data_IF_777323551944
#
_entry.id   IF_777323551944
#
_cell.length_a   1.000
_cell.length_b   1.000
_cell.length_c   1.000
_cell.angle_alpha   90.00
_cell.angle_beta   90.00
_cell.angle_gamma   90.00
#
_symmetry.space_group_name_H-M   'P 1'
#
loop_
_entity.id
_entity.type
_entity.pdbx_description
1 polymer ?
#
# COMPACT_ATOMS: atom_id res chain seq x y z
N UNK A 1 5.19 -7.00 34.06
CA UNK A 1 5.41 -7.86 32.92
C UNK A 1 5.17 -6.98 31.19
N UNK A 2 5.90 -6.89 31.00
CA UNK A 2 6.88 -5.86 29.59
C UNK A 2 5.89 -6.52 28.38
N UNK A 3 4.87 -5.26 28.64
CA UNK A 3 3.86 -5.53 26.82
C UNK A 3 5.09 -5.47 25.90
N UNK A 4 4.82 -6.66 25.43
CA UNK A 4 5.31 -6.61 23.99
C UNK A 4 4.30 -6.62 23.12
N UNK A 5 4.98 -5.20 22.13
CA UNK A 5 3.62 -4.72 21.10
C UNK A 5 3.74 -5.36 19.67
N UNK A 6 3.36 -6.01 19.72
CA UNK A 6 3.30 -6.42 18.20
C UNK A 6 2.62 -5.69 16.80
N UNK A 7 2.65 -5.26 16.02
CA UNK A 7 3.30 -4.20 15.04
C UNK A 7 3.05 -5.47 13.98
N UNK A 8 1.85 -5.53 13.45
CA UNK A 8 1.71 -6.22 11.81
C UNK A 8 1.95 -5.49 10.87
N UNK A 9 2.70 -5.06 9.85
CA UNK A 9 2.79 -4.18 8.48
C UNK A 9 2.04 -4.78 7.04
N UNK A 10 1.28 -4.12 6.33
CA UNK A 10 0.94 -4.32 5.72
C UNK A 10 1.46 -3.62 4.62
N UNK A 11 1.82 -3.74 3.41
CA UNK A 11 2.53 -2.76 2.19
C UNK A 11 1.47 -2.84 0.72
N UNK A 12 1.16 -1.92 0.28
CA UNK A 12 0.81 -2.16 -1.44
C UNK A 12 1.32 -1.41 -2.01
N UNK A 13 2.34 -1.47 -2.94
CA UNK A 13 3.28 -0.64 -3.95
C UNK A 13 2.61 -0.19 -5.30
N UNK A 14 2.19 0.41 -5.81
CA UNK A 14 1.88 0.23 -6.74
C UNK A 14 3.13 1.09 -7.57
N UNK A 15 3.32 0.46 -9.46
CA UNK A 15 4.41 0.85 -10.06
C UNK A 15 3.13 1.52 -11.22
N UNK A 16 3.73 2.49 -12.45
CA UNK A 16 3.05 3.05 -13.43
C UNK A 16 4.78 2.60 -14.51
N UNK A 17 4.30 2.29 -15.47
CA UNK A 17 4.97 1.85 -16.42
C UNK A 17 4.05 1.49 -17.94
N UNK A 18 4.39 2.55 -18.54
CA UNK A 18 3.94 3.71 -19.86
C UNK A 18 2.58 3.25 -19.63
N UNK A 19 1.45 2.18 -20.38
CA UNK A 19 0.26 1.62 -20.51
C UNK A 19 -0.61 0.97 -19.54
N UNK A 20 0.91 0.23 -18.30
CA UNK A 20 0.70 -0.48 -17.69
C UNK A 20 0.56 -0.03 -15.83
N UNK A 21 -0.23 -0.57 -15.10
CA UNK A 21 -0.38 -0.25 -13.61
C UNK A 21 -0.20 -1.87 -13.12
N UNK A 22 0.53 -1.50 -12.38
CA UNK A 22 1.45 -3.07 -11.89
C UNK A 22 1.00 -2.53 -9.81
N UNK A 23 0.23 -3.48 -9.26
CA UNK A 23 0.12 -3.69 -8.06
C UNK A 23 1.04 -4.67 -7.13
N UNK A 24 1.96 -4.47 -6.85
CA UNK A 24 2.61 -4.94 -5.76
C UNK A 24 1.92 -5.63 -4.28
N UNK A 25 1.50 -6.46 -3.59
CA UNK A 25 1.37 -6.63 -2.50
C UNK A 25 1.82 -7.75 -1.64
N UNK A 26 2.70 -6.98 -0.26
CA UNK A 26 3.54 -8.06 0.47
C UNK A 26 2.54 -9.18 1.02
N UNK A 27 2.57 -10.31 0.82
CA UNK A 27 2.23 -11.43 1.46
C UNK A 27 2.84 -11.62 2.86
N UNK A 28 2.45 -11.02 3.74
CA UNK A 28 2.40 -11.39 5.11
C UNK A 28 2.74 -10.70 5.91
N UNK A 29 2.33 -10.26 6.92
CA UNK A 29 3.00 -9.81 8.30
C UNK A 29 4.13 -9.67 8.46
N UNK A 30 5.15 -8.76 8.65
CA UNK A 30 6.24 -8.21 9.34
C UNK A 30 5.22 -7.96 10.82
N UNK A 31 5.96 -9.06 11.95
CA UNK A 31 5.96 -8.61 13.45
C UNK A 31 7.25 -7.92 13.96
N UNK A 32 6.75 -7.26 14.12
CA UNK A 32 7.86 -5.96 14.61
C UNK A 32 8.32 -5.76 16.00
N UNK A 33 9.24 -6.49 16.77
CA UNK A 33 8.96 -6.58 18.09
C UNK A 33 10.66 -6.00 18.78
N UNK A 34 10.43 -5.35 20.03
CA UNK A 34 11.60 -3.65 20.32
C UNK A 34 12.83 -4.36 19.69
N UNK A 35 13.60 -5.39 19.16
CA UNK A 35 14.77 -5.77 18.68
C UNK A 35 14.54 -6.78 17.53
N UNK A 36 13.94 -7.00 16.99
CA UNK A 36 13.85 -7.87 15.93
C UNK A 36 12.60 -8.03 14.92
N UNK A 37 12.65 -7.65 14.01
CA UNK A 37 11.67 -8.28 12.30
C UNK A 37 11.43 -9.20 11.82
N UNK A 38 10.40 -10.00 12.24
CA UNK A 38 9.84 -11.33 11.91
C UNK A 38 9.09 -11.18 11.13
N UNK A 39 9.22 -12.16 10.02
CA UNK A 39 8.06 -12.50 8.87
C UNK A 39 7.54 -13.26 9.35
N UNK A 40 5.77 -12.96 8.95
CA UNK A 40 5.03 -14.00 9.71
C UNK A 40 4.81 -15.12 8.55
N UNK A 41 4.92 -14.99 7.90
CA UNK A 41 4.85 -16.02 6.62
C UNK A 41 5.93 -17.09 6.68
N UNK A 42 5.57 -17.67 5.92
CA UNK A 42 6.73 -18.76 6.14
C UNK A 42 7.60 -18.45 4.56
N UNK A 43 8.86 -18.15 4.44
CA UNK A 43 9.82 -18.31 3.40
C UNK A 43 9.78 -19.65 3.23
N UNK A 44 10.11 -20.28 2.47
CA UNK A 44 10.58 -21.67 1.77
C UNK A 44 12.28 -20.79 1.42
N UNK A 45 12.87 -21.84 2.63
CA UNK A 45 14.27 -21.67 3.56
C UNK A 45 15.39 -21.10 2.28
N UNK A 46 15.13 -20.57 1.11
CA UNK A 46 15.95 -19.46 0.74
C UNK A 46 15.36 -17.95 0.27
N UNK A 47 15.64 -17.29 0.44
CA UNK A 47 15.17 -15.51 0.30
C UNK A 47 14.52 -15.33 -0.87
N UNK A 48 13.09 -14.19 -0.30
CA UNK A 48 12.72 -13.05 -0.72
C UNK A 48 11.16 -13.13 -0.13
N UNK A 49 11.01 -11.69 0.16
CA UNK A 49 9.49 -11.42 0.94
C UNK A 49 8.39 -11.83 -0.69
N UNK A 50 7.43 -12.73 -0.26
CA UNK A 50 6.05 -13.12 -0.41
C UNK A 50 5.71 -12.22 -1.44
N UNK A 51 5.31 -12.33 -2.79
CA UNK A 51 4.73 -11.00 -3.48
C UNK A 51 3.82 -11.80 -4.01
N UNK A 52 2.08 -10.77 -4.00
CA UNK A 52 1.37 -10.81 -5.23
C UNK A 52 1.39 -9.50 -6.08
N UNK A 53 1.54 -9.74 -7.41
CA UNK A 53 1.81 -9.22 -8.34
C UNK A 53 0.43 -8.81 -9.20
N UNK A 54 0.18 -7.87 -9.90
CA UNK A 54 -1.42 -7.61 -10.33
C UNK A 54 -0.57 -6.80 -11.17
N UNK A 55 -1.11 -6.95 -12.51
CA UNK A 55 -0.89 -6.06 -13.86
C UNK A 55 -2.11 -5.87 -14.82
N UNK A 56 -2.39 -4.80 -14.74
CA UNK A 56 -3.35 -4.19 -15.77
C UNK A 56 -2.91 -3.51 -16.79
N UNK A 57 -3.46 -3.39 -18.32
CA UNK A 57 -3.52 -2.74 -18.84
C UNK A 57 -4.54 -1.33 -18.64
N UNK A 58 -4.25 -0.07 -18.31
CA UNK A 58 -4.99 0.95 -18.10
C UNK A 58 -6.42 0.96 -19.08
N UNK A 59 -6.19 0.64 -20.22
CA UNK A 59 -7.63 0.47 -21.46
C UNK A 59 -7.97 -0.70 -20.66
N UNK A 60 -7.78 -1.75 -20.53
CA UNK A 60 -8.57 -2.90 -20.01
C UNK A 60 -8.88 -3.06 -18.66
N UNK A 61 -10.83 -3.52 -18.83
CA UNK A 61 -10.96 -3.76 -17.67
C UNK A 61 -10.86 -4.74 -16.94
N UNK A 62 -9.81 -5.99 -17.55
CA UNK A 62 -9.43 -7.20 -17.07
C UNK A 62 -7.80 -6.86 -16.82
N UNK A 63 -7.22 -8.04 -15.52
CA UNK A 63 -5.80 -7.93 -15.57
C UNK A 63 -5.55 -9.31 -15.39
N UNK A 64 -4.13 -9.23 -15.04
CA UNK A 64 -3.40 -10.88 -14.43
C UNK A 64 -3.34 -10.67 -12.95
N UNK A 65 -3.61 -11.80 -12.05
CA UNK A 65 -2.68 -11.85 -10.71
C UNK A 65 -1.61 -13.06 -10.72
N UNK A 66 -0.38 -12.12 -10.57
CA UNK A 66 0.87 -13.37 -10.43
C UNK A 66 1.20 -13.26 -8.95
N UNK A 67 1.16 -15.18 -8.65
CA UNK A 67 1.47 -15.23 -7.25
C UNK A 67 3.19 -15.09 -6.98
N UNK A 68 4.03 -14.52 -7.90
CA UNK A 68 5.20 -14.38 -7.63
C UNK A 68 5.76 -13.49 -9.00
N UNK A 69 6.93 -13.13 -9.05
CA UNK A 69 6.97 -12.06 -10.68
C UNK A 69 7.71 -13.28 -11.95
N UNK A 70 7.88 -14.66 -11.25
CA UNK A 70 8.38 -15.70 -12.09
C UNK A 70 6.97 -16.60 -12.54
N UNK A 71 5.50 -16.22 -12.43
CA UNK A 71 4.74 -17.05 -12.08
C UNK A 71 4.29 -17.21 -13.75
N UNK A 72 4.44 -18.09 -14.41
CA UNK A 72 3.76 -18.51 -16.07
C UNK A 72 2.82 -18.71 -16.27
N UNK A 73 1.89 -18.87 -15.07
CA UNK A 73 0.37 -19.00 -15.07
C UNK A 73 -0.33 -18.44 -14.45
N UNK A 74 -0.89 -17.11 -15.16
CA UNK A 74 -1.70 -16.47 -13.86
C UNK A 74 -2.79 -16.43 -14.28
N UNK A 75 -3.74 -15.64 -12.90
CA UNK A 75 -5.04 -15.77 -13.06
C UNK A 75 -5.73 -14.45 -13.62
N UNK A 76 -6.37 -14.59 -14.80
CA UNK A 76 -7.42 -13.03 -15.11
C UNK A 76 -8.17 -12.91 -14.03
N UNK A 77 -7.96 -11.42 -13.27
CA UNK A 77 -9.28 -11.12 -12.75
C UNK A 77 -10.04 -9.62 -13.02
N UNK A 78 -10.91 -9.37 -12.84
CA UNK A 78 -11.73 -7.93 -13.02
C UNK A 78 -10.75 -7.05 -12.17
N UNK A 79 -10.69 -5.61 -12.78
CA UNK A 79 -9.89 -4.19 -12.62
C UNK A 79 -10.17 -4.01 -10.87
N UNK A 80 -11.92 -4.00 -11.15
CA UNK A 80 -12.86 -3.67 -10.05
C UNK A 80 -12.73 -4.43 -8.78
N UNK A 81 -12.74 -5.96 -9.52
CA UNK A 81 -12.44 -6.73 -7.67
C UNK A 81 -11.42 -6.40 -7.08
N UNK A 82 -10.22 -6.63 -7.75
CA UNK A 82 -8.98 -6.92 -7.27
C UNK A 82 -8.96 -5.14 -5.96
N UNK A 83 -9.65 -3.96 -6.56
CA UNK A 83 -9.40 -2.90 -5.99
C UNK A 83 -9.98 -2.77 -4.57
N UNK A 84 -11.00 -3.58 -5.35
CA UNK A 84 -12.16 -3.34 -4.04
C UNK A 84 -11.82 -4.22 -2.86
N UNK A 85 -11.60 -5.03 -3.63
CA UNK A 85 -11.61 -6.45 -2.22
C UNK A 85 -10.07 -6.45 -1.89
N UNK A 86 -9.33 -5.84 -2.03
CA UNK A 86 -7.55 -6.04 -1.31
C UNK A 86 -6.66 -4.66 -1.61
N UNK A 87 -7.26 -3.52 -2.49
CA UNK A 87 -6.41 -2.75 -2.53
C UNK A 87 -7.04 -1.33 -1.30
N UNK A 88 -8.24 -1.44 -1.72
CA UNK A 88 -8.98 -0.32 -1.42
C UNK A 88 -10.55 -0.38 -0.15
N UNK A 89 -11.04 -1.81 0.00
CA UNK A 89 -12.05 -2.36 0.65
C UNK A 89 -11.76 -1.30 2.01
N UNK A 90 -13.03 -0.50 2.32
CA UNK A 90 -13.50 0.12 3.74
C UNK A 90 -12.49 1.40 3.60
N UNK A 91 -11.26 1.84 2.72
CA UNK A 91 -10.66 2.90 3.35
C UNK A 91 -11.27 4.25 2.50
N UNK A 92 -11.90 5.19 3.63
CA UNK A 92 -11.60 6.85 2.56
C UNK A 92 -10.55 7.64 3.26
N UNK A 93 -9.66 7.87 2.24
CA UNK A 93 -8.19 8.80 2.67
C UNK A 93 -8.82 10.00 2.85
N UNK A 94 -9.96 10.98 3.21
CA UNK A 94 -10.43 12.00 3.60
C UNK A 94 -10.28 12.33 4.82
N UNK A 95 -9.50 13.44 5.05
CA UNK A 95 -10.01 13.92 6.68
C UNK A 95 -11.49 13.88 6.91
N UNK A 96 -11.69 13.65 8.06
CA UNK A 96 -13.71 13.47 8.43
C UNK A 96 -13.23 14.53 9.95
N UNK A 97 -14.71 14.92 9.71
CA UNK A 97 -14.57 16.07 11.12
C UNK A 97 -14.35 15.80 12.37
N UNK A 98 -14.41 14.40 12.74
CA UNK A 98 -13.50 14.10 13.98
C UNK A 98 -12.04 13.86 13.90
N UNK A 99 -11.53 13.82 13.06
CA UNK A 99 -10.04 13.81 12.82
C UNK A 99 -9.02 15.34 13.57
N UNK A 100 -7.97 15.51 13.89
CA UNK A 100 -6.94 15.59 14.31
C UNK A 100 -5.88 16.69 13.49
N UNK A 101 -5.19 17.72 13.14
CA UNK A 101 -3.81 17.38 12.29
C UNK A 101 -3.72 17.86 14.14
N UNK A 102 -2.76 16.54 13.92
CA UNK A 102 -1.77 16.25 15.27
C UNK A 102 0.17 17.22 14.64
N UNK A 103 0.42 16.22 13.60
CA UNK A 103 1.60 17.13 12.69
C UNK A 103 1.59 17.63 11.41
N UNK A 104 2.25 18.70 11.31
CA UNK A 104 2.48 18.88 9.73
C UNK A 104 4.37 19.06 9.97
N UNK A 105 4.60 18.77 9.02
CA UNK A 105 6.20 18.82 8.11
C UNK A 105 6.22 19.31 7.21
N UNK A 106 7.09 20.30 7.26
CA UNK A 106 7.52 21.30 6.01
C UNK A 106 9.32 20.94 5.42
N UNK A 107 9.42 21.35 4.59
CA UNK A 107 10.56 21.20 3.81
C UNK A 107 10.17 22.54 2.78
N UNK A 108 11.38 23.17 2.89
CA UNK A 108 11.46 24.46 1.51
C UNK A 108 9.82 25.21 1.64
N UNK A 109 9.54 25.42 2.61
CA UNK A 109 8.38 25.81 2.73
C UNK A 109 6.98 25.30 2.64
N UNK A 110 7.37 24.04 1.96
CA UNK A 110 6.39 23.22 1.46
C UNK A 110 6.25 21.78 2.21
N UNK A 111 5.05 21.38 2.40
CA UNK A 111 4.27 20.44 3.21
C UNK A 111 4.64 19.02 2.97
N UNK A 112 5.39 18.41 3.13
CA UNK A 112 5.73 17.05 3.03
C UNK A 112 5.33 15.88 3.55
N UNK A 113 4.30 16.37 4.86
CA UNK A 113 4.42 15.36 5.74
C UNK A 113 2.60 15.80 6.15
N UNK A 114 1.53 14.88 6.67
CA UNK A 114 0.55 15.72 7.51
C UNK A 114 0.40 14.07 8.13
N UNK A 115 0.25 14.37 9.56
CA UNK A 115 -0.16 13.37 10.28
C UNK A 115 -1.74 13.71 11.27
N UNK A 116 -2.31 13.24 11.19
CA UNK A 116 -3.60 13.20 12.03
C UNK A 116 -4.09 12.04 13.06
N UNK A 117 -4.85 12.43 13.78
CA UNK A 117 -5.12 11.53 14.68
C UNK A 117 -6.55 11.67 15.03
N UNK A 118 -7.76 10.52 15.25
CA UNK A 118 -9.12 10.66 15.39
C UNK A 118 -9.28 10.50 16.77
N UNK A 119 -9.78 11.55 17.06
CA UNK A 119 -10.32 11.92 18.55
C UNK A 119 -11.29 10.96 18.78
N UNK A 120 -12.46 10.13 18.48
CA UNK A 120 -13.32 9.39 18.90
C UNK A 120 -13.58 9.01 17.73
N UNK A 121 -13.05 7.49 18.24
CA UNK A 121 -12.68 6.21 17.15
C UNK A 121 -14.04 5.73 16.96
N UNK A 122 -15.25 5.54 15.58
CA UNK A 122 -16.39 4.98 15.78
C UNK A 122 -16.53 3.27 16.01
N UNK A 123 -15.32 2.81 15.59
CA UNK A 123 -15.26 1.10 15.82
C UNK A 123 -13.70 0.94 15.33
N UNK A 124 -13.20 -0.93 15.89
CA UNK A 124 -11.99 -1.13 15.63
C UNK A 124 -11.94 -0.92 14.05
N UNK A 125 -12.06 -0.96 13.46
CA UNK A 125 -12.03 -0.87 11.64
C UNK A 125 -10.88 0.72 11.26
N UNK A 126 -11.97 1.99 12.11
CA UNK A 126 -10.84 2.81 11.77
C UNK A 126 -9.81 2.87 12.33
N UNK A 127 -8.67 3.31 11.49
CA UNK A 127 -7.48 3.43 12.29
C UNK A 127 -7.19 4.56 13.12
N UNK A 128 -6.11 4.47 13.98
CA UNK A 128 -5.96 5.31 15.24
C UNK A 128 -5.20 6.91 14.67
N UNK A 129 -4.42 6.29 13.89
CA UNK A 129 -3.74 7.65 13.26
C UNK A 129 -3.86 7.18 12.07
N UNK A 130 -3.24 8.76 10.65
CA UNK A 130 -3.33 8.58 9.29
C UNK A 130 -2.07 9.30 9.04
N UNK A 131 -0.87 8.95 8.15
CA UNK A 131 0.08 9.70 7.89
C UNK A 131 -0.22 10.51 6.32
N UNK A 132 0.02 11.70 6.08
CA UNK A 132 -0.34 11.50 4.80
C UNK A 132 0.94 12.23 4.03
N UNK A 133 2.15 11.66 3.22
CA UNK A 133 2.68 12.37 2.85
C UNK A 133 3.19 12.65 1.33
N UNK A 134 3.87 13.47 0.70
CA UNK A 134 3.74 14.51 -0.53
C UNK A 134 4.94 14.36 -1.27
N UNK A 135 5.01 14.70 -2.21
CA UNK A 135 6.20 15.18 -2.99
C UNK A 135 5.96 16.12 -4.00
N UNK A 136 7.40 16.65 -4.25
CA UNK A 136 7.63 17.72 -5.04
C UNK A 136 7.90 16.98 -6.27
N UNK A 137 7.21 17.73 -7.33
CA UNK A 137 7.82 17.44 -8.92
C UNK A 137 8.03 15.71 -9.44
N UNK A 138 7.11 14.93 -8.22
CA UNK A 138 6.55 13.90 -8.50
C UNK A 138 6.08 13.99 -10.52
N UNK A 139 6.40 12.79 -11.18
CA UNK A 139 6.04 12.27 -12.92
C UNK A 139 4.41 12.75 -12.96
N UNK A 140 4.42 12.86 -13.65
CA UNK A 140 2.87 13.15 -14.01
C UNK A 140 2.03 12.08 -14.28
N UNK A 141 1.52 11.10 -13.35
CA UNK A 141 0.69 10.01 -13.33
C UNK A 141 -0.52 10.34 -13.22
N UNK A 142 -1.02 9.59 -14.26
CA UNK A 142 -2.58 10.17 -14.48
C UNK A 142 -3.76 9.34 -13.05
N UNK A 143 -2.68 8.55 -12.46
CA UNK A 143 -3.50 7.71 -11.30
C UNK A 143 -3.14 8.37 -9.90
N UNK A 144 -3.92 8.80 -8.97
CA UNK A 144 -3.86 9.33 -7.74
C UNK A 144 -4.66 8.14 -6.53
N UNK A 145 -3.73 8.23 -5.59
CA UNK A 145 -4.17 7.75 -4.30
C UNK A 145 -5.58 8.57 -3.45
N UNK A 146 -5.63 9.85 -3.95
CA UNK A 146 -6.58 10.53 -3.47
C UNK A 146 -6.70 12.12 -4.76
N UNK A 147 -7.17 11.85 -5.75
CA UNK A 147 -7.69 13.09 -6.66
C UNK A 147 -7.93 14.32 -5.74
N UNK A 148 -8.97 13.79 -4.89
CA UNK A 148 -9.23 15.43 -4.41
C UNK A 148 -8.18 16.09 -3.20
N UNK A 149 -7.39 15.11 -2.97
CA UNK A 149 -6.30 15.43 -1.56
C UNK A 149 -5.02 15.98 -2.97
N UNK A 150 -4.92 15.46 -3.55
CA UNK A 150 -3.77 15.77 -4.69
C UNK A 150 -4.31 17.70 -5.59
N UNK A 151 -5.46 17.73 -5.79
CA UNK A 151 -5.99 19.04 -6.11
C UNK A 151 -6.06 20.29 -5.16
N UNK A 152 -6.15 19.46 -3.40
CA UNK A 152 -6.38 20.58 -3.06
C UNK A 152 -5.13 21.27 -2.39
N UNK A 153 -4.25 20.44 -2.73
CA UNK A 153 -2.78 20.54 -2.19
C UNK A 153 -1.97 21.06 -3.40
N UNK A 154 -2.43 20.99 -4.64
CA UNK A 154 -1.80 20.92 -5.54
C UNK A 154 -0.11 20.66 -5.72
N UNK A 155 -0.19 19.00 -5.26
CA UNK A 155 0.92 18.07 -5.22
C UNK A 155 0.60 16.85 -5.11
N UNK A 156 1.49 15.95 -5.58
CA UNK A 156 0.95 14.40 -5.38
C UNK A 156 1.11 13.83 -3.86
N UNK A 157 0.08 13.38 -3.72
CA UNK A 157 0.29 12.24 -2.27
C UNK A 157 0.52 10.61 -3.02
N UNK A 158 1.95 10.90 -2.36
CA UNK A 158 2.62 9.68 -2.71
C UNK A 158 2.75 8.52 -1.75
N UNK A 159 2.62 8.62 -0.76
CA UNK A 159 2.70 7.40 0.37
C UNK A 159 1.54 8.04 1.82
N UNK A 160 0.64 7.05 1.48
CA UNK A 160 -0.38 6.82 3.02
C UNK A 160 -0.07 5.73 3.67
N UNK A 161 0.25 6.05 5.14
CA UNK A 161 0.21 5.20 6.31
C UNK A 161 -1.09 5.05 7.17
N UNK A 162 -1.84 4.21 7.19
CA UNK A 162 -2.39 3.88 8.99
C UNK A 162 -2.11 3.07 9.64
N UNK A 163 -2.32 3.49 11.05
CA UNK A 163 -1.91 2.91 12.45
C UNK A 163 -2.93 2.76 13.18
N UNK A 164 -3.28 1.08 13.14
CA UNK A 164 -3.81 0.43 14.23
C UNK A 164 -2.92 0.42 15.78
N UNK A 165 -3.74 0.41 16.78
CA UNK A 165 -2.84 0.47 17.99
C UNK A 165 -3.52 -1.06 18.19
N UNK A 166 -2.70 -1.82 18.96
CA UNK A 166 -3.04 -2.75 19.68
C UNK A 166 -4.30 -2.58 20.68
N UNK A 167 -5.12 -3.44 20.73
CA UNK A 167 -6.07 -3.01 21.48
C UNK A 167 -6.93 -4.18 22.04
N UNK A 168 -8.06 -4.24 22.71
CA UNK A 168 -8.70 -5.94 23.33
C UNK A 168 -9.76 -5.72 23.06
N UNK A 169 -10.74 -6.26 22.42
CA UNK A 169 -11.99 -6.35 21.69
C UNK A 169 -12.52 -7.58 21.59
N UNK A 170 -13.80 -8.13 22.97
CA UNK A 170 -14.16 -8.95 22.93
C UNK A 170 -13.30 -10.23 23.77
N UNK A 171 -12.34 -9.34 24.64
CA UNK A 171 -11.60 -10.57 25.30
C UNK A 171 -10.68 -11.31 24.26
N UNK A 172 -10.18 -10.62 22.99
CA UNK A 172 -9.08 -10.82 22.15
C UNK A 172 -8.68 -9.97 22.05
N UNK A 173 -6.93 -9.92 22.38
CA UNK A 173 -6.13 -9.06 22.10
C UNK A 173 -5.97 -9.09 20.43
N UNK A 174 -6.03 -7.91 20.08
CA UNK A 174 -6.02 -7.43 18.32
C UNK A 174 -4.40 -6.84 18.76
N UNK A 175 -3.43 -7.31 17.93
CA UNK A 175 -2.25 -6.50 17.57
C UNK A 175 -2.58 -5.61 17.06
N UNK A 176 -1.78 -4.66 17.04
CA UNK A 176 -1.50 -3.40 16.47
C UNK A 176 -1.16 -3.55 14.54
N UNK A 177 -1.34 -2.75 13.94
CA UNK A 177 -1.33 -3.04 12.70
C UNK A 177 -0.79 -1.66 11.75
N UNK A 178 -0.30 -1.40 10.71
CA UNK A 178 0.46 -0.55 9.91
C UNK A 178 -0.18 -0.97 8.79
N UNK A 179 -1.13 -0.02 7.80
CA UNK A 179 -1.28 -0.64 6.15
C UNK A 179 -0.89 0.91 5.85
N UNK A 180 -0.14 0.90 4.68
CA UNK A 180 0.78 1.49 4.09
C UNK A 180 0.65 1.13 2.26
N UNK A 181 0.04 2.24 1.27
CA UNK A 181 -0.03 2.69 0.30
C UNK A 181 1.22 3.30 -0.43
N UNK A 182 1.83 2.98 -0.98
CA UNK A 182 3.19 4.11 -1.59
C UNK A 182 2.77 3.80 -3.34
N UNK A 183 2.90 5.09 -4.04
CA UNK A 183 2.71 4.90 -5.46
C UNK A 183 4.46 5.32 -5.61
N UNK A 184 5.27 4.70 -6.61
CA UNK A 184 6.73 4.16 -6.76
C UNK A 184 6.71 4.20 -8.50
N UNK A 185 7.88 5.15 -8.75
CA UNK A 185 7.99 5.34 -9.77
C UNK A 185 9.12 4.01 -10.45
N UNK A 186 8.72 3.27 -11.62
CA UNK A 186 9.34 2.56 -12.62
C UNK A 186 11.19 2.84 -13.08
N UNK A 187 12.48 2.91 -13.17
CA UNK A 187 12.34 1.49 -12.39
C UNK A 187 13.57 2.06 -11.45
N UNK A 188 13.19 2.11 -9.63
CA UNK A 188 13.90 2.16 -8.72
C UNK A 188 14.57 0.63 -8.41
N UNK A 189 15.52 0.24 -9.14
CA UNK A 189 16.25 -1.10 -8.53
C UNK A 189 15.40 -2.17 -8.42
N UNK A 190 14.56 -2.40 -8.19
CA UNK A 190 13.69 -3.49 -8.27
C UNK A 190 13.36 -4.10 -9.12
N UNK A 191 14.11 -3.56 -10.65
CA UNK A 191 13.08 -3.66 -11.72
C UNK A 191 13.30 -4.83 -12.55
N UNK A 192 13.61 -5.78 -12.38
CA UNK A 192 14.03 -7.07 -12.92
C UNK A 192 12.90 -7.55 -12.80
N UNK A 193 12.66 -8.28 -11.45
CA UNK A 193 11.62 -8.61 -11.32
C UNK A 193 10.41 -8.22 -11.78
N UNK A 194 9.85 -6.71 -11.77
CA UNK A 194 8.79 -6.27 -12.75
C UNK A 194 8.76 -6.24 -14.27
N UNK A 195 9.92 -6.13 -14.78
CA UNK A 195 10.14 -6.37 -16.17
C UNK A 195 10.29 -7.35 -17.03
N UNK A 196 10.70 -8.44 -15.77
CA UNK A 196 9.95 -9.93 -16.21
C UNK A 196 8.37 -10.24 -16.19
N UNK A 197 8.05 -9.42 -14.87
CA UNK A 197 6.29 -9.70 -14.95
C UNK A 197 5.82 -8.79 -16.38
N UNK A 198 6.10 -8.23 -17.03
CA UNK A 198 5.78 -7.17 -18.02
C UNK A 198 5.96 -7.82 -19.20
N UNK A 199 7.43 -8.67 -19.58
CA UNK A 199 7.31 -9.53 -20.40
C UNK A 199 6.09 -10.94 -20.66
N UNK A 200 5.68 -11.28 -19.40
CA UNK A 200 5.58 -12.54 -19.61
C UNK A 200 3.78 -12.20 -19.16
N UNK A 201 3.34 -10.54 -19.38
CA UNK A 201 2.12 -10.40 -19.66
C UNK A 201 1.64 -9.97 -21.37
N UNK A 202 2.99 -9.75 -21.92
CA UNK A 202 2.59 -8.90 -23.05
C UNK A 202 2.77 -10.67 -23.83
N UNK A 203 3.34 -11.39 -23.23
CA UNK A 203 3.21 -12.93 -23.80
C UNK A 203 1.81 -13.80 -24.19
N UNK A 204 1.48 -13.29 -22.87
CA UNK A 204 -0.42 -13.91 -22.71
C UNK A 204 -0.99 -13.28 -23.49
N UNK A 205 -0.79 -12.26 -23.86
CA UNK A 205 -1.89 -11.33 -24.50
C UNK A 205 -1.75 -11.21 -26.02
N UNK A 206 -0.70 -12.09 -25.92
CA UNK A 206 -0.29 -12.42 -27.89
C UNK A 206 0.40 -11.12 -28.68
N UNK A 207 1.13 -10.55 -28.05
CA UNK A 207 2.49 -9.63 -28.23
C UNK A 207 3.84 -9.69 -28.36
#
# INVERSE_FOLDING_TARGET
>A
MTGHTEILNDTLCMFFYDEYQIYRKLLGSTRVSNDSIILLTQPDNDTKPAYLYYVFDSKSMYGYKFISADDTVPVRQLKDSFLILNAFSQFNFQPKPNYILANQQKMDGHTTRLVYTINTKPDESYADSFMLHYQDNFPNVPHSLSRSVDTIKNRKLTKIEMIYKATSFAGNNIPGRTFRFELLKAPDSDSVGIHQLLLTYKEIQGF
#
